data_IF_945131636570
#
_entry.id   IF_945131636570
#
_cell.length_a   1.000
_cell.length_b   1.000
_cell.length_c   1.000
_cell.angle_alpha   90.00
_cell.angle_beta   90.00
_cell.angle_gamma   90.00
#
_symmetry.space_group_name_H-M   'P 1'
#
loop_
_entity.id
_entity.type
_entity.pdbx_description
1 polymer ?
#
# COMPACT_ATOMS: atom_id res chain seq x y z
N UNK A 1 -7.02 -15.33 0.09
CA UNK A 1 -5.99 -14.86 -1.23
C UNK A 1 -5.24 -13.76 -0.69
N UNK A 2 -3.97 -14.17 -1.18
CA UNK A 2 -2.90 -12.54 -0.22
C UNK A 2 -3.33 -11.09 -1.71
N UNK A 3 -3.63 -10.42 -0.50
CA UNK A 3 -4.52 -9.18 -1.48
C UNK A 3 -3.20 -8.17 -2.41
N UNK A 4 -2.10 -8.37 -2.37
CA UNK A 4 -1.28 -8.13 -3.42
C UNK A 4 -0.75 -9.25 -4.31
N UNK A 5 -2.02 -10.17 -4.59
CA UNK A 5 -1.97 -10.82 -6.14
C UNK A 5 -2.71 -10.55 -6.84
N UNK A 6 -3.34 -9.04 -6.40
CA UNK A 6 -4.34 -8.45 -7.35
C UNK A 6 -4.01 -7.18 -7.97
N UNK A 7 -2.34 -7.08 -7.81
CA UNK A 7 -1.34 -6.20 -8.58
C UNK A 7 -0.87 -6.86 -10.24
N UNK A 8 -1.69 -8.07 -10.29
CA UNK A 8 -1.26 -8.97 -11.38
C UNK A 8 -1.73 -8.20 -12.89
N UNK A 9 -3.21 -7.53 -12.42
CA UNK A 9 -4.14 -6.87 -13.23
C UNK A 9 -3.22 -5.28 -13.71
N UNK A 10 -2.79 -4.69 -12.61
CA UNK A 10 -2.40 -3.83 -12.82
C UNK A 10 -0.59 -3.31 -13.07
N UNK A 11 -0.31 -4.41 -13.26
CA UNK A 11 1.53 -4.26 -13.95
C UNK A 11 1.39 -3.51 -15.25
N UNK A 12 0.21 -3.82 -16.28
CA UNK A 12 0.35 -2.70 -17.38
C UNK A 12 -0.02 -1.62 -17.48
N UNK A 13 -0.64 -0.86 -15.82
CA UNK A 13 -1.33 0.33 -15.71
C UNK A 13 -0.06 1.47 -16.16
N UNK A 14 -0.24 2.42 -16.84
CA UNK A 14 0.62 3.54 -17.36
C UNK A 14 1.18 4.38 -16.15
N UNK A 15 0.45 4.14 -15.41
CA UNK A 15 0.81 5.21 -14.15
C UNK A 15 1.76 4.51 -12.62
N UNK A 16 0.91 3.59 -12.35
CA UNK A 16 1.48 2.54 -11.19
C UNK A 16 1.90 1.02 -11.55
N UNK A 17 1.98 0.37 -13.00
CA UNK A 17 2.34 -0.53 -13.44
C UNK A 17 3.74 -0.61 -13.06
N UNK A 18 4.83 0.13 -12.79
CA UNK A 18 6.09 -0.14 -12.10
C UNK A 18 5.78 -0.64 -10.79
N UNK A 19 5.14 0.56 -9.74
CA UNK A 19 5.39 0.29 -8.38
C UNK A 19 4.34 -1.29 -8.38
N UNK A 20 3.66 -1.58 -9.17
CA UNK A 20 2.93 -2.80 -8.71
C UNK A 20 3.92 -3.73 -9.22
N UNK A 21 4.73 -4.04 -10.20
CA UNK A 21 5.58 -5.22 -10.56
C UNK A 21 6.86 -4.79 -9.10
N UNK A 22 6.98 -3.92 -8.69
CA UNK A 22 8.25 -3.68 -7.76
C UNK A 22 7.45 -4.28 -6.23
N UNK A 23 5.92 -3.98 -5.72
CA UNK A 23 5.48 -4.76 -5.17
C UNK A 23 5.46 -6.41 -5.11
N UNK A 24 5.07 -7.20 -6.29
CA UNK A 24 4.66 -8.46 -6.18
C UNK A 24 6.45 -8.64 -5.98
N UNK A 25 7.73 -7.92 -6.71
CA UNK A 25 9.08 -8.60 -6.58
C UNK A 25 9.40 -8.75 -5.37
N UNK A 26 9.10 -7.89 -4.38
CA UNK A 26 9.40 -7.56 -2.87
C UNK A 26 8.81 -8.69 -2.20
N UNK A 27 7.24 -9.32 -3.05
CA UNK A 27 6.62 -9.88 -1.87
C UNK A 27 7.68 -11.30 -2.47
N UNK A 28 7.60 -12.06 -3.43
CA UNK A 28 8.51 -13.05 -3.88
C UNK A 28 9.69 -12.85 -3.01
N UNK A 29 11.00 -11.47 -2.83
CA UNK A 29 11.68 -11.76 -1.86
C UNK A 29 11.36 -12.07 -0.38
N UNK A 30 9.94 -11.49 -0.02
CA UNK A 30 10.06 -12.18 1.45
C UNK A 30 9.10 -13.40 1.74
N UNK A 31 9.44 -14.77 0.78
CA UNK A 31 8.69 -15.48 0.40
C UNK A 31 7.24 -15.80 0.31
N UNK A 32 6.66 -15.07 -0.53
CA UNK A 32 5.53 -14.73 -0.87
C UNK A 32 4.14 -14.77 0.61
N UNK A 33 4.93 -13.35 2.15
CA UNK A 33 4.21 -13.09 2.84
C UNK A 33 2.70 -13.71 3.16
N UNK A 34 2.23 -14.00 3.80
CA UNK A 34 0.52 -14.04 4.11
C UNK A 34 0.18 -12.85 5.24
N UNK A 35 -0.67 -11.82 5.28
CA UNK A 35 -1.26 -11.34 6.51
C UNK A 35 -1.50 -11.99 7.31
N UNK A 36 -0.84 -12.17 8.68
CA UNK A 36 -1.32 -13.09 10.19
C UNK A 36 -3.21 -12.65 10.43
N UNK A 37 -3.39 -13.64 10.59
CA UNK A 37 -4.63 -13.63 10.97
C UNK A 37 -5.32 -13.21 12.27
N UNK A 38 -4.76 -12.95 13.13
CA UNK A 38 -4.66 -11.88 14.30
C UNK A 38 -3.30 -10.95 13.85
N UNK A 39 -4.51 -9.79 13.26
CA UNK A 39 -4.08 -8.19 13.35
C UNK A 39 -4.55 -6.86 14.04
N UNK A 40 -3.98 -5.90 14.98
CA UNK A 40 -5.03 -5.52 15.95
C UNK A 40 -5.02 -3.97 14.82
N UNK A 41 -6.25 -2.91 14.49
CA UNK A 41 -5.84 -2.05 13.69
C UNK A 41 -5.36 -1.20 14.06
N UNK A 42 -3.95 -0.56 13.61
CA UNK A 42 -4.20 1.17 13.96
C UNK A 42 -3.86 2.04 13.24
N UNK A 43 -4.79 3.62 13.38
CA UNK A 43 -4.42 4.62 12.67
C UNK A 43 -2.88 5.48 12.47
N UNK A 44 -2.72 5.85 11.49
CA UNK A 44 -1.28 6.69 11.69
C UNK A 44 -1.93 7.99 10.64
N UNK A 45 -1.25 8.84 10.59
CA UNK A 45 -1.25 10.10 9.61
C UNK A 45 -0.85 9.42 8.32
N UNK A 46 -1.49 10.05 6.88
CA UNK A 46 -0.64 9.78 5.76
C UNK A 46 0.58 10.44 5.92
N UNK A 47 1.73 9.49 5.30
CA UNK A 47 2.88 10.49 5.45
C UNK A 47 3.63 11.41 3.92
N UNK A 48 2.52 11.47 3.22
CA UNK A 48 2.55 12.60 2.06
C UNK A 48 1.77 13.59 2.13
N UNK A 49 1.91 15.00 1.41
CA UNK A 49 0.88 16.03 1.37
C UNK A 49 0.12 15.67 0.37
N UNK A 50 -1.12 15.90 0.76
CA UNK A 50 -2.69 15.32 0.25
C UNK A 50 -3.87 16.29 0.66
N UNK A 51 -4.02 17.13 -0.28
CA UNK A 51 -5.25 17.44 -0.34
C UNK A 51 -6.50 17.34 -1.58
N UNK A 52 -7.58 16.88 -0.74
CA UNK A 52 -8.90 16.49 -1.26
C UNK A 52 -9.20 18.30 -1.87
N UNK A 53 -9.48 18.01 -3.07
CA UNK A 53 -10.02 18.82 -4.12
C UNK A 53 -11.22 17.81 -5.02
N UNK A 54 -12.19 18.28 -4.75
CA UNK A 54 -13.62 17.81 -5.24
C UNK A 54 -13.70 18.09 -7.01
N UNK A 55 -13.97 17.64 -7.42
CA UNK A 55 -14.38 17.83 -8.86
C UNK A 55 -13.20 17.72 -10.00
N UNK A 56 -11.94 17.23 -9.54
CA UNK A 56 -10.61 17.17 -10.28
C UNK A 56 -10.83 15.84 -10.10
N UNK A 57 -11.23 15.20 -12.05
CA UNK A 57 -11.09 13.63 -11.82
C UNK A 57 -9.85 12.89 -12.18
N UNK A 58 -8.72 13.29 -12.91
CA UNK A 58 -7.42 13.39 -13.02
C UNK A 58 -6.70 12.79 -11.67
N UNK A 59 -6.99 13.91 -10.73
CA UNK A 59 -6.35 13.48 -9.48
C UNK A 59 -6.89 12.33 -8.76
N UNK A 60 -8.56 12.51 -9.05
CA UNK A 60 -8.86 11.50 -7.90
C UNK A 60 -8.49 10.00 -8.50
N UNK A 61 -8.41 9.97 -10.15
CA UNK A 61 -7.65 9.00 -10.39
C UNK A 61 -6.77 8.28 -10.20
N UNK A 62 -5.44 9.01 -9.68
CA UNK A 62 -3.67 9.34 -9.11
C UNK A 62 -4.44 8.89 -8.29
N UNK A 63 -4.89 9.03 -7.07
CA UNK A 63 -5.75 8.59 -5.47
C UNK A 63 -5.79 7.68 -5.56
N UNK A 64 -7.29 7.03 -6.61
CA UNK A 64 -7.40 5.51 -6.70
C UNK A 64 -6.55 4.11 -6.79
N UNK A 65 -5.37 5.04 -8.09
CA UNK A 65 -4.41 3.77 -8.23
C UNK A 65 -3.50 3.79 -6.80
N UNK A 66 -2.94 4.57 -6.45
CA UNK A 66 -2.41 4.79 -4.87
C UNK A 66 -3.02 3.79 -3.79
N UNK A 67 -4.21 3.98 -3.46
CA UNK A 67 -5.14 3.55 -2.94
C UNK A 67 -5.54 1.79 -3.54
N UNK A 68 -5.18 0.99 -4.47
CA UNK A 68 -4.60 -0.01 -4.98
C UNK A 68 -3.78 -0.37 -4.73
N UNK A 69 -2.70 0.64 -4.67
CA UNK A 69 -1.33 0.26 -3.99
C UNK A 69 -1.05 -0.46 -2.43
N UNK A 70 -1.87 0.79 -1.92
CA UNK A 70 -1.82 0.53 -0.04
C UNK A 70 -2.72 -0.69 -0.13
N UNK A 71 -3.83 -0.95 -0.24
CA UNK A 71 -4.51 -1.84 -0.42
C UNK A 71 -4.41 -3.59 -0.69
N UNK A 72 -3.20 -3.10 -1.35
CA UNK A 72 -1.83 -4.46 -1.72
C UNK A 72 -1.20 -4.75 -0.68
N UNK A 73 -1.30 -3.95 0.39
CA UNK A 73 -0.34 -4.30 1.40
C UNK A 73 -1.02 -4.53 3.12
N UNK A 74 -2.28 -4.83 2.82
CA UNK A 74 -3.44 -4.34 3.78
C UNK A 74 -3.70 -3.27 4.44
N UNK A 75 -2.68 -2.10 4.18
CA UNK A 75 -3.49 -0.58 4.21
C UNK A 75 -4.62 0.13 3.75
N UNK A 76 -5.62 0.58 4.15
CA UNK A 76 -6.90 1.30 4.16
C UNK A 76 -6.39 3.18 3.97
N UNK A 77 -6.11 3.70 3.32
CA UNK A 77 -6.12 5.11 3.29
C UNK A 77 -7.50 5.74 3.13
N UNK A 78 -7.71 6.70 4.15
CA UNK A 78 -8.86 7.20 4.29
C UNK A 78 -8.53 8.82 4.26
N UNK A 79 -8.71 9.07 2.53
CA UNK A 79 -8.21 10.52 2.33
C UNK A 79 -8.73 11.55 2.87
N UNK A 80 -10.23 11.71 3.27
CA UNK A 80 -10.78 12.39 3.51
C UNK A 80 -10.44 13.14 5.16
N UNK A 81 -10.15 11.90 5.72
CA UNK A 81 -9.87 12.11 7.32
C UNK A 81 -8.12 12.56 7.76
N UNK A 82 -7.23 12.99 6.39
CA UNK A 82 -5.89 12.26 6.05
C UNK A 82 -5.40 11.30 7.13
N UNK A 83 -6.04 9.73 7.38
CA UNK A 83 -5.61 8.87 7.96
C UNK A 83 -5.22 7.60 7.41
N UNK A 84 -4.31 6.82 7.64
CA UNK A 84 -4.16 5.27 6.96
C UNK A 84 -4.51 4.70 8.25
N UNK A 85 -4.89 3.15 7.84
CA UNK A 85 -5.35 2.23 8.75
C UNK A 85 -4.73 1.50 8.34
N UNK A 86 -3.76 0.63 9.11
CA UNK A 86 -2.81 -0.46 8.97
C UNK A 86 -3.04 -1.81 9.80
N UNK A 87 -3.27 -2.78 9.65
CA UNK A 87 -3.14 -3.92 10.66
C UNK A 87 -2.12 -4.11 11.11
N UNK A 88 -1.21 -3.92 12.55
CA UNK A 88 -0.24 -4.69 13.34
C UNK A 88 -0.10 -5.96 13.66
N UNK A 89 0.59 -7.02 13.63
CA UNK A 89 0.93 -7.86 14.20
C UNK A 89 0.62 -7.96 15.58
N UNK A 90 0.02 -8.83 15.98
CA UNK A 90 -0.62 -9.14 17.70
C UNK A 90 0.40 -9.60 18.38
N UNK A 91 1.42 -10.41 18.01
CA UNK A 91 2.77 -11.47 18.61
C UNK A 91 3.98 -10.89 17.63
N UNK A 92 4.76 -9.74 17.64
CA UNK A 92 5.76 -9.72 17.08
C UNK A 92 6.94 -10.47 16.83
N UNK A 93 6.72 -11.94 18.00
CA UNK A 93 7.44 -13.46 17.95
C UNK A 93 7.18 -14.01 16.73
N UNK A 94 6.05 -14.21 15.76
CA UNK A 94 5.66 -14.88 14.93
C UNK A 94 6.79 -14.51 13.85
N UNK A 95 7.21 -15.68 12.98
CA UNK A 95 7.82 -15.43 11.79
C UNK A 95 7.44 -15.16 10.56
N UNK A 96 6.40 -15.79 10.48
CA UNK A 96 5.37 -15.13 8.94
C UNK A 96 4.50 -14.00 10.12
N UNK A 97 4.26 -13.33 10.89
CA UNK A 97 4.22 -11.68 11.38
C UNK A 97 5.21 -10.82 10.52
N UNK A 98 6.64 -11.83 11.00
CA UNK A 98 7.75 -10.67 11.05
C UNK A 98 8.04 -9.82 9.33
N UNK A 99 8.20 -11.30 8.22
CA UNK A 99 8.26 -11.66 7.13
C UNK A 99 7.01 -10.56 6.16
N UNK A 100 5.74 -10.41 6.94
CA UNK A 100 4.25 -10.11 6.50
C UNK A 100 5.09 -8.50 6.70
N UNK A 101 5.42 -8.12 7.98
CA UNK A 101 5.79 -6.89 8.54
C UNK A 101 6.75 -6.41 7.26
N UNK A 102 7.75 -6.83 7.18
CA UNK A 102 8.93 -6.15 6.38
C UNK A 102 8.50 -6.29 5.02
N UNK A 103 7.40 -7.34 4.28
CA UNK A 103 7.42 -7.13 3.26
C UNK A 103 5.97 -5.78 3.14
N UNK A 104 5.70 -5.35 4.29
CA UNK A 104 4.64 -4.09 4.06
C UNK A 104 5.53 -2.61 4.48
N UNK A 105 6.35 -2.69 5.26
CA UNK A 105 7.41 -2.10 5.35
C UNK A 105 8.38 -1.48 3.60
N UNK A 106 8.88 -2.13 3.48
CA UNK A 106 9.46 -2.30 1.96
C UNK A 106 8.50 -2.03 1.23
N UNK A 107 7.00 -2.34 1.10
CA UNK A 107 6.14 -2.13 0.08
C UNK A 107 5.77 -0.84 0.04
N UNK A 108 5.50 0.24 1.02
CA UNK A 108 5.74 1.28 2.05
C UNK A 108 6.43 2.48 1.01
N UNK A 109 7.48 1.67 1.27
CA UNK A 109 8.71 2.57 0.15
C UNK A 109 8.25 2.93 -0.86
N UNK A 110 7.75 1.50 -1.31
CA UNK A 110 8.04 1.91 -2.65
C UNK A 110 6.36 3.12 -3.29
N UNK A 111 5.18 3.28 -2.64
CA UNK A 111 4.51 3.89 -2.57
C UNK A 111 4.83 5.21 -2.64
N UNK A 112 5.53 5.59 -1.64
CA UNK A 112 6.47 6.75 -1.16
C UNK A 112 6.73 7.39 -2.16
N UNK A 113 7.85 6.21 -2.97
CA UNK A 113 8.54 7.01 -4.17
C UNK A 113 7.44 7.14 -5.08
N UNK A 114 7.11 5.74 -5.26
CA UNK A 114 6.03 6.79 -6.70
C UNK A 114 4.97 8.21 -6.05
N UNK A 115 4.38 7.82 -5.20
CA UNK A 115 4.10 9.38 -4.62
C UNK A 115 4.85 10.59 -4.94
N UNK A 116 5.79 10.40 -4.53
CA UNK A 116 7.13 11.67 -5.27
C UNK A 116 7.43 11.62 -6.64
N UNK A 117 7.15 11.06 -7.43
CA UNK A 117 7.19 11.02 -8.89
C UNK A 117 5.98 11.43 -9.35
N UNK A 118 4.80 11.83 -8.41
CA UNK A 118 3.39 12.11 -9.09
C UNK A 118 2.91 13.50 -8.77
N UNK A 119 2.48 14.51 -8.94
CA UNK A 119 2.08 15.77 -8.15
C UNK A 119 0.57 15.50 -7.46
N UNK A 120 0.61 15.44 -6.25
CA UNK A 120 -0.60 14.99 -5.27
C UNK A 120 -0.81 16.53 -4.66
N UNK A 121 -0.20 17.68 -4.78
CA UNK A 121 -0.67 18.21 -4.12
C UNK A 121 -1.50 19.70 -4.87
#
# INVERSE_FOLDING_TARGET
MKTYDQLNVWTNDPLIGQAARQILAIAKKHNNPTAPFMMRPVEYDIPFPYTFIEGNEAKEQIFRRVGVLFASLDVHCYWRDKKQCLGVAVNPGDKEAQRWAAFVEEGIEVILDFINTVDLS
#
